data_IF_168832458673
#
_entry.id   IF_168832458673
#
_cell.length_a   1.000
_cell.length_b   1.000
_cell.length_c   1.000
_cell.angle_alpha   90.00
_cell.angle_beta   90.00
_cell.angle_gamma   90.00
#
_symmetry.space_group_name_H-M   'P 1'
#
loop_
_entity.id
_entity.type
_entity.pdbx_description
1 polymer ?
#
# COMPACT_ATOMS: atom_id res chain seq x y z
N UNK A 1 -8.32 -23.26 -11.65
CA UNK A 1 -6.82 -23.34 -11.65
C UNK A 1 -6.50 -21.53 -10.82
N UNK A 2 -5.85 -22.12 -9.67
CA UNK A 2 -5.46 -20.46 -8.61
C UNK A 2 -4.39 -20.65 -8.99
N UNK A 3 -3.46 -19.53 -9.98
CA UNK A 3 -2.34 -19.23 -10.29
C UNK A 3 -1.77 -18.32 -9.10
N UNK A 4 -0.54 -18.49 -8.38
CA UNK A 4 -0.12 -17.76 -7.86
C UNK A 4 0.44 -16.63 -8.91
N UNK A 5 -0.16 -15.77 -9.51
CA UNK A 5 0.54 -14.45 -10.29
C UNK A 5 2.24 -13.92 -9.32
N UNK A 6 2.72 -14.70 -9.94
CA UNK A 6 4.49 -14.97 -9.85
C UNK A 6 5.07 -13.52 -10.24
N UNK A 7 4.12 -12.41 -10.69
CA UNK A 7 4.64 -11.07 -10.92
C UNK A 7 5.35 -10.53 -10.32
N UNK A 8 6.50 -9.53 -10.32
CA UNK A 8 6.92 -8.23 -9.91
C UNK A 8 5.99 -7.05 -9.91
N UNK A 9 5.11 -7.26 -10.32
CA UNK A 9 4.37 -5.83 -10.88
C UNK A 9 3.28 -5.34 -10.20
N UNK A 10 2.93 -5.85 -8.84
CA UNK A 10 2.16 -5.51 -7.78
C UNK A 10 2.64 -4.28 -6.96
N UNK A 11 1.88 -3.31 -7.35
CA UNK A 11 2.17 -2.07 -6.42
C UNK A 11 1.07 -1.67 -5.80
N UNK A 12 1.29 -0.95 -4.23
CA UNK A 12 0.19 -0.83 -3.29
C UNK A 12 0.15 0.65 -3.37
N UNK A 13 -0.88 1.39 -3.97
CA UNK A 13 -0.71 3.24 -3.97
C UNK A 13 -2.19 3.61 -3.33
N UNK A 14 -1.76 4.59 -3.33
CA UNK A 14 -2.85 6.03 -2.60
C UNK A 14 -3.14 6.96 -3.25
N UNK A 15 -4.40 7.21 -3.02
CA UNK A 15 -4.59 8.66 -3.54
C UNK A 15 -5.67 9.35 -2.83
N UNK A 16 -5.82 10.75 -2.90
CA UNK A 16 -6.30 11.52 -1.54
C UNK A 16 -7.46 12.26 -2.74
N UNK A 17 -9.07 12.40 -1.95
CA UNK A 17 -9.39 13.02 -2.56
C UNK A 17 -9.40 14.55 -1.88
N UNK A 18 -9.46 15.49 -2.18
CA UNK A 18 -9.36 17.12 -1.20
C UNK A 18 -10.77 17.51 -2.19
N UNK A 19 -11.87 17.58 -1.83
CA UNK A 19 -13.20 18.22 -1.74
C UNK A 19 -13.91 18.12 -3.03
N UNK A 20 -13.88 16.77 -4.06
CA UNK A 20 -14.10 16.13 -4.86
C UNK A 20 -13.55 15.81 -6.38
N UNK A 21 -11.82 16.17 -6.40
CA UNK A 21 -10.75 15.18 -7.30
C UNK A 21 -9.79 14.54 -6.10
N UNK A 22 -9.50 13.70 -7.08
CA UNK A 22 -8.89 12.98 -6.77
C UNK A 22 -7.11 13.21 -7.08
N UNK A 23 -6.28 13.43 -6.22
CA UNK A 23 -4.72 13.36 -6.78
C UNK A 23 -4.22 11.85 -7.76
N UNK A 24 -3.03 12.42 -8.45
CA UNK A 24 -2.50 11.21 -9.57
C UNK A 24 -2.04 9.91 -7.90
N UNK A 25 -2.56 9.11 -8.33
CA UNK A 25 -1.67 7.66 -8.10
C UNK A 25 -0.40 7.82 -7.23
N UNK A 26 -0.09 7.45 -6.14
CA UNK A 26 1.22 7.41 -5.36
C UNK A 26 1.62 6.07 -4.65
N UNK A 27 2.82 5.82 -4.73
CA UNK A 27 3.37 4.74 -4.28
C UNK A 27 3.07 4.56 -2.62
N UNK A 28 2.70 4.00 -1.62
CA UNK A 28 2.80 3.47 -0.35
C UNK A 28 4.26 3.34 -0.38
N UNK A 29 4.99 2.36 -0.95
CA UNK A 29 6.60 2.08 -0.95
C UNK A 29 6.89 1.28 -2.14
N UNK A 30 7.82 1.72 -2.06
CA UNK A 30 9.03 0.23 -3.47
C UNK A 30 9.09 -1.19 -3.10
N UNK A 31 8.58 -1.77 -3.72
CA UNK A 31 8.20 -3.16 -3.60
C UNK A 31 8.82 -3.96 -4.76
N UNK A 32 10.12 -4.56 -4.09
CA UNK A 32 10.95 -5.12 -4.95
C UNK A 32 10.39 -6.76 -5.53
N UNK A 33 9.85 -7.04 -4.52
CA UNK A 33 9.25 -8.86 -4.01
C UNK A 33 8.32 -8.98 -3.47
N UNK A 34 7.57 -10.09 -4.46
CA UNK A 34 5.88 -10.14 -3.57
C UNK A 34 5.14 -9.17 -4.11
N UNK A 35 3.41 -9.72 -3.38
CA UNK A 35 2.61 -9.11 -3.84
C UNK A 35 2.01 -8.84 -2.73
N UNK A 36 1.64 -7.02 -2.89
CA UNK A 36 0.75 -6.60 -1.49
C UNK A 36 -0.47 -6.80 -1.89
N UNK A 37 -1.03 -6.62 0.03
CA UNK A 37 -2.47 -6.99 -0.31
C UNK A 37 -3.72 -7.05 1.17
N UNK A 38 -4.52 -6.57 1.15
CA UNK A 38 -5.25 -6.61 1.97
C UNK A 38 -5.22 -5.29 3.13
N UNK A 39 -4.54 -4.52 2.75
CA UNK A 39 -4.06 -2.93 3.62
C UNK A 39 -5.38 -2.58 4.45
N UNK A 40 -4.76 -2.12 5.37
CA UNK A 40 -5.47 -1.35 6.42
C UNK A 40 -4.73 -0.26 6.23
N UNK A 41 -5.66 1.28 6.89
CA UNK A 41 -5.38 2.60 7.29
C UNK A 41 -5.86 3.32 7.92
N UNK A 42 -4.74 4.20 9.05
CA UNK A 42 -5.51 5.14 9.78
C UNK A 42 -5.14 6.16 9.73
N UNK A 43 -5.82 7.42 10.56
CA UNK A 43 -4.59 8.63 10.18
C UNK A 43 -4.43 8.91 11.54
N UNK A 44 -3.23 9.70 12.10
CA UNK A 44 -2.67 10.27 13.63
C UNK A 44 -3.33 11.44 13.83
N UNK A 45 -3.26 12.33 14.74
CA UNK A 45 -3.81 13.56 15.06
C UNK A 45 -3.43 14.73 14.38
N UNK A 46 -1.69 14.31 14.09
CA UNK A 46 -1.21 15.13 13.05
C UNK A 46 -0.79 14.97 11.16
N UNK A 47 -1.94 14.19 11.04
CA UNK A 47 -2.86 13.69 9.83
C UNK A 47 -2.07 13.20 8.96
N UNK A 48 -1.02 11.79 9.82
CA UNK A 48 -0.13 11.09 8.44
C UNK A 48 -1.18 10.03 8.77
N UNK A 49 -0.59 9.04 7.53
CA UNK A 49 -1.73 8.10 7.80
C UNK A 49 -0.69 6.84 7.77
N UNK A 50 -1.42 6.07 8.72
CA UNK A 50 -0.69 4.86 8.91
C UNK A 50 -1.20 3.65 7.92
N UNK A 51 -0.34 3.25 7.29
CA UNK A 51 -0.60 2.07 6.32
C UNK A 51 0.25 0.73 6.76
N UNK A 52 -0.78 -0.20 7.05
CA UNK A 52 -0.63 -1.79 7.02
C UNK A 52 -1.03 -2.84 5.91
N UNK A 53 -0.11 -3.49 5.74
CA UNK A 53 -0.38 -4.92 4.41
C UNK A 53 -0.19 -6.37 4.85
N UNK A 54 -0.56 -7.03 4.09
CA UNK A 54 -0.25 -8.55 3.97
C UNK A 54 0.64 -8.44 2.71
N UNK A 55 2.13 -8.87 2.31
CA UNK A 55 2.34 -8.93 1.23
C UNK A 55 2.99 -11.01 1.58
N UNK A 56 2.63 -11.41 -0.09
CA UNK A 56 3.48 -12.61 -0.16
C UNK A 56 4.44 -12.65 -0.79
N UNK A 57 5.46 -13.70 -0.35
CA UNK A 57 6.77 -13.20 -0.12
C UNK A 57 7.58 -15.18 -0.50
N UNK A 58 7.80 -15.63 -1.16
CA UNK A 58 8.42 -16.90 -1.65
C UNK A 58 7.86 -18.19 -0.66
N UNK A 59 6.48 -17.74 -0.71
CA UNK A 59 5.53 -18.66 -0.39
C UNK A 59 5.03 -18.59 1.64
N UNK A 60 5.72 -17.14 1.63
CA UNK A 60 5.36 -16.67 3.31
C UNK A 60 4.33 -15.18 3.25
N UNK A 61 3.66 -15.42 4.02
CA UNK A 61 2.86 -14.04 4.37
C UNK A 61 3.48 -13.15 5.58
N UNK A 62 4.17 -12.04 5.38
CA UNK A 62 4.43 -11.24 6.35
C UNK A 62 3.66 -10.02 6.17
N UNK A 63 3.52 -9.17 7.67
CA UNK A 63 2.89 -7.60 7.66
C UNK A 63 3.83 -7.10 7.62
N UNK A 64 3.68 -5.85 6.78
CA UNK A 64 4.54 -4.55 6.44
C UNK A 64 3.55 -3.55 6.67
N UNK A 65 4.47 -2.69 7.33
CA UNK A 65 4.03 -0.92 7.73
C UNK A 65 4.54 0.40 6.78
N UNK A 66 4.21 1.04 6.58
CA UNK A 66 4.33 2.63 6.04
C UNK A 66 3.73 3.84 6.46
N UNK A 67 4.55 4.76 7.20
CA UNK A 67 3.77 6.16 7.52
C UNK A 67 4.07 7.09 6.12
N UNK A 68 3.11 7.53 5.39
CA UNK A 68 2.51 8.68 4.65
C UNK A 68 2.63 9.86 5.62
N UNK A 69 3.45 10.96 4.80
CA UNK A 69 2.84 12.35 5.67
C UNK A 69 2.22 12.76 4.93
N UNK A 70 1.40 13.48 5.72
CA UNK A 70 -0.01 14.20 5.28
C UNK A 70 0.72 15.27 4.11
N UNK A 71 0.65 15.12 2.45
CA UNK A 71 1.53 16.42 2.38
C UNK A 71 0.10 17.71 2.25
N UNK A 72 1.14 18.66 2.97
CA UNK A 72 0.82 20.30 3.52
C UNK A 72 -0.51 20.52 1.95
#
# INVERSE_FOLDING_TARGET
>A
MWGWDAGSDAELVYSINQGGKWSAPQKVADIDWGKPGLPSIEVDMAGNFHVVWNQGVRGKNEIYYARLENPK
#
